data_IF_155868725965
#
_entry.id   IF_155868725965
#
_cell.length_a   1.000
_cell.length_b   1.000
_cell.length_c   1.000
_cell.angle_alpha   90.00
_cell.angle_beta   90.00
_cell.angle_gamma   90.00
#
_symmetry.space_group_name_H-M   'P 1'
#
loop_
_entity.id
_entity.type
_entity.pdbx_description
1 polymer ?
#
# COMPACT_ATOMS: atom_id res chain seq x y z
N UNK A 1 -21.93 6.33 -4.15
CA UNK A 1 -22.04 7.80 -3.65
C UNK A 1 -22.98 7.80 -2.38
N UNK A 2 -22.87 7.09 -1.24
CA UNK A 2 -24.01 7.64 -0.11
C UNK A 2 -23.61 8.23 0.94
N UNK A 3 -23.55 9.74 0.69
CA UNK A 3 -23.10 10.53 1.57
C UNK A 3 -24.47 10.96 2.59
N UNK A 4 -24.69 11.86 3.35
CA UNK A 4 -25.36 12.50 4.25
C UNK A 4 -26.81 13.00 3.27
N UNK A 5 -26.28 13.65 2.26
CA UNK A 5 -27.04 14.36 1.20
C UNK A 5 -27.16 13.08 -0.05
N UNK A 6 -28.57 12.56 -0.63
CA UNK A 6 -28.33 12.13 -1.77
C UNK A 6 -27.44 12.32 -2.80
N UNK A 7 -26.97 10.78 -3.42
CA UNK A 7 -25.68 11.33 -4.51
C UNK A 7 -26.18 12.19 -5.36
N UNK A 8 -25.64 12.94 -6.31
CA UNK A 8 -25.63 13.59 -7.13
C UNK A 8 -26.61 12.93 -8.54
N UNK A 9 -26.20 11.35 -8.72
CA UNK A 9 -27.76 10.70 -9.67
C UNK A 9 -29.06 11.12 -8.79
N UNK A 10 -28.91 10.98 -7.56
CA UNK A 10 -30.40 10.93 -7.10
C UNK A 10 -31.18 12.05 -7.06
N UNK A 11 -30.34 13.17 -6.98
CA UNK A 11 -30.85 14.45 -6.88
C UNK A 11 -31.33 14.86 -8.28
N UNK A 12 -30.11 14.72 -9.38
CA UNK A 12 -31.00 14.61 -10.94
C UNK A 12 -31.94 13.88 -11.15
N UNK A 13 -32.17 12.55 -10.45
CA UNK A 13 -33.43 12.14 -10.84
C UNK A 13 -34.52 12.41 -10.08
N UNK A 14 -34.56 13.39 -9.07
CA UNK A 14 -35.47 13.71 -8.38
C UNK A 14 -35.93 15.36 -8.41
N UNK A 15 -35.33 15.56 -9.29
CA UNK A 15 -35.48 16.86 -9.39
C UNK A 15 -35.41 17.20 -11.05
N UNK A 16 -34.73 16.73 -11.76
CA UNK A 16 -34.80 17.22 -13.57
C UNK A 16 -35.06 16.14 -14.38
N UNK A 17 -34.62 14.77 -13.82
CA UNK A 17 -34.60 13.70 -14.77
C UNK A 17 -34.81 12.79 -14.05
N UNK A 18 -36.36 12.62 -14.21
CA UNK A 18 -37.07 11.26 -13.61
C UNK A 18 -36.68 10.08 -14.48
N UNK A 19 -36.64 10.29 -15.92
CA UNK A 19 -36.07 8.63 -16.42
C UNK A 19 -34.29 8.23 -16.76
N UNK A 20 -33.42 8.69 -15.54
CA UNK A 20 -32.16 8.68 -15.36
C UNK A 20 -32.25 7.51 -14.86
N UNK A 21 -31.36 6.74 -15.61
CA UNK A 21 -30.50 5.67 -14.85
C UNK A 21 -29.29 5.45 -14.50
N UNK A 22 -29.10 5.34 -13.10
CA UNK A 22 -28.10 5.35 -12.70
C UNK A 22 -26.92 4.36 -12.39
N UNK A 23 -26.00 3.75 -13.00
CA UNK A 23 -25.44 2.88 -13.39
C UNK A 23 -23.83 2.47 -12.34
N UNK A 24 -23.17 1.80 -11.02
CA UNK A 24 -22.13 2.27 -10.76
C UNK A 24 -21.32 1.45 -11.17
N UNK A 25 -19.68 2.21 -11.55
CA UNK A 25 -18.69 1.41 -11.93
C UNK A 25 -18.69 0.58 -11.14
N UNK A 26 -17.92 -1.02 -11.53
CA UNK A 26 -17.33 -2.03 -10.91
C UNK A 26 -16.36 -1.96 -9.92
N UNK A 27 -15.23 -1.37 -10.91
CA UNK A 27 -14.26 -0.97 -10.42
C UNK A 27 -14.47 -0.08 -9.05
N UNK A 28 -15.24 1.18 -8.91
CA UNK A 28 -15.52 1.67 -7.78
C UNK A 28 -16.25 0.81 -6.64
N UNK A 29 -17.36 -0.16 -6.75
CA UNK A 29 -17.77 -1.22 -6.57
C UNK A 29 -16.59 -2.02 -5.60
N UNK A 30 -15.66 -2.47 -6.47
CA UNK A 30 -14.83 -3.26 -5.94
C UNK A 30 -13.74 -2.69 -4.75
N UNK A 31 -12.93 -1.09 -5.60
CA UNK A 31 -12.62 -0.39 -4.32
C UNK A 31 -13.13 -0.19 -3.12
N UNK A 32 -14.89 0.07 -2.94
CA UNK A 32 -15.52 0.20 -1.65
C UNK A 32 -15.28 -1.31 -0.62
N UNK A 33 -15.36 -2.54 -1.79
CA UNK A 33 -15.64 -4.04 -0.34
C UNK A 33 -13.94 -4.04 0.02
N UNK A 34 -12.85 -3.96 -1.00
CA UNK A 34 -11.54 -3.69 -0.33
C UNK A 34 -11.51 -3.08 1.05
N UNK A 35 -11.58 -1.88 0.61
CA UNK A 35 -11.55 -0.52 1.86
C UNK A 35 -12.25 -1.50 2.68
N UNK A 36 -13.43 -1.66 2.87
CA UNK A 36 -14.35 -2.12 3.67
C UNK A 36 -13.76 -3.40 4.69
N UNK A 37 -13.16 -4.39 3.49
CA UNK A 37 -12.22 -5.75 4.59
C UNK A 37 -11.26 -5.12 5.04
N UNK A 38 -10.51 -4.38 4.67
CA UNK A 38 -9.42 -3.46 5.10
C UNK A 38 -9.47 -3.11 6.32
N UNK A 39 -10.97 -2.55 6.39
CA UNK A 39 -11.19 -1.38 7.75
C UNK A 39 -11.86 -2.56 9.07
N UNK A 40 -12.26 -3.62 8.64
CA UNK A 40 -12.86 -4.54 9.47
C UNK A 40 -11.87 -5.12 10.19
N UNK A 41 -10.24 -5.38 9.31
CA UNK A 41 -9.59 -6.19 9.92
C UNK A 41 -8.19 -5.13 10.65
N UNK A 42 -8.48 -5.34 12.31
CA UNK A 42 -7.24 -4.43 12.78
C UNK A 42 -5.78 -4.97 11.88
N UNK A 43 -5.71 -5.87 12.00
CA UNK A 43 -4.08 -6.20 11.12
C UNK A 43 -3.90 -5.59 9.83
N UNK A 44 -5.06 -5.68 9.03
CA UNK A 44 -4.83 -5.06 7.36
C UNK A 44 -4.67 -3.66 7.82
N UNK A 45 -5.63 -2.94 8.56
CA UNK A 45 -5.17 -1.30 8.74
C UNK A 45 -3.66 -1.27 9.36
N UNK A 46 -3.62 -2.28 10.53
CA UNK A 46 -1.99 -2.14 10.50
C UNK A 46 -1.08 -2.35 9.42
N UNK A 47 -1.26 -3.23 8.47
CA UNK A 47 -0.39 -3.61 7.49
C UNK A 47 -0.13 -2.24 6.86
N UNK A 48 -1.40 -1.71 6.06
CA UNK A 48 -1.57 -0.04 5.31
C UNK A 48 -0.80 0.98 6.00
N UNK A 49 -1.37 0.92 7.52
CA UNK A 49 -0.68 2.29 7.99
C UNK A 49 1.13 1.82 7.94
N UNK A 50 1.64 0.74 8.73
CA UNK A 50 2.85 0.67 7.98
C UNK A 50 3.62 0.33 6.73
N UNK A 51 2.54 0.46 5.83
CA UNK A 51 3.31 0.79 3.95
C UNK A 51 3.21 2.21 4.06
N UNK A 52 2.20 3.03 4.37
CA UNK A 52 2.25 3.86 4.25
C UNK A 52 3.40 5.21 4.86
N UNK A 53 3.88 4.78 6.13
CA UNK A 53 4.68 4.98 6.97
C UNK A 53 6.37 4.43 6.26
N UNK A 54 6.35 3.34 5.60
CA UNK A 54 7.57 2.98 4.90
C UNK A 54 7.53 3.94 3.38
N UNK A 55 6.85 3.59 2.88
CA UNK A 55 6.68 4.94 1.54
C UNK A 55 7.24 6.10 2.01
N UNK A 56 6.93 6.95 3.19
CA UNK A 56 7.01 8.46 3.63
C UNK A 56 8.57 8.23 3.87
N UNK A 57 9.15 7.07 4.59
CA UNK A 57 10.48 6.78 4.73
C UNK A 57 11.53 7.09 3.56
N UNK A 58 10.82 5.77 3.11
CA UNK A 58 11.87 5.10 1.71
C UNK A 58 11.95 6.37 0.46
N UNK A 59 10.88 7.20 0.20
CA UNK A 59 10.81 8.11 -0.48
C UNK A 59 11.64 9.62 0.04
N UNK A 60 12.34 9.33 1.45
CA UNK A 60 13.44 10.49 1.56
C UNK A 60 14.41 10.12 1.09
N UNK A 61 15.02 11.54 0.27
CA UNK A 61 15.68 11.46 -0.93
C UNK A 61 17.26 10.55 -0.80
N UNK A 62 18.23 10.26 0.45
CA UNK A 62 19.09 9.79 0.69
C UNK A 62 19.01 8.38 0.90
N UNK A 63 17.77 8.04 1.89
CA UNK A 63 16.88 6.60 1.75
C UNK A 63 16.20 6.04 0.21
N UNK A 64 15.64 6.85 -0.79
CA UNK A 64 15.38 6.36 -1.86
C UNK A 64 17.05 5.87 -2.77
N UNK A 65 18.03 6.76 -2.48
CA UNK A 65 19.40 6.32 -3.66
C UNK A 65 19.66 5.15 -2.99
N UNK A 66 19.81 4.81 -1.25
CA UNK A 66 20.43 3.64 -0.87
C UNK A 66 19.17 2.99 -1.19
N UNK A 67 18.03 3.10 -1.20
CA UNK A 67 16.90 1.58 -1.92
C UNK A 67 17.37 1.15 -2.89
N UNK A 68 17.32 2.25 -4.24
CA UNK A 68 17.55 1.90 -5.27
C UNK A 68 19.10 1.20 -5.56
N UNK A 69 20.17 1.40 -4.78
CA UNK A 69 21.39 0.95 -5.07
C UNK A 69 21.19 -0.59 -4.66
N UNK A 70 20.41 -0.54 -3.47
CA UNK A 70 20.62 -2.22 -2.87
C UNK A 70 19.69 -2.93 -3.77
N UNK A 71 18.50 -2.41 -4.23
CA UNK A 71 17.82 -2.84 -5.67
C UNK A 71 18.63 -3.86 -6.74
N UNK A 72 19.88 -2.29 -7.05
CA UNK A 72 20.39 -2.77 -8.27
C UNK A 72 21.31 -4.23 -8.61
N UNK A 73 22.10 -4.00 -6.62
CA UNK A 73 22.91 -5.14 -6.11
C UNK A 73 22.27 -6.40 -5.73
N UNK A 74 20.86 -6.27 -5.63
CA UNK A 74 20.33 -7.65 -5.67
C UNK A 74 19.55 -7.90 -6.82
N UNK A 75 19.42 -6.98 -7.65
CA UNK A 75 18.50 -7.67 -8.94
C UNK A 75 18.99 -6.84 -9.61
N UNK A 76 20.09 -7.16 -10.58
CA UNK A 76 20.77 -6.11 -11.84
C UNK A 76 19.79 -5.87 -12.99
N UNK A 77 18.82 -6.64 -12.97
CA UNK A 77 18.65 -7.12 -14.68
C UNK A 77 17.15 -6.67 -14.22
N UNK A 78 16.82 -6.13 -13.38
CA UNK A 78 15.16 -6.06 -13.04
C UNK A 78 14.52 -4.67 -12.93
N UNK A 79 13.52 -3.91 -13.49
CA UNK A 79 13.38 -2.78 -13.44
C UNK A 79 13.50 -2.36 -11.53
N UNK A 80 13.96 -1.25 -11.35
CA UNK A 80 13.32 -0.44 -10.00
C UNK A 80 11.89 -0.43 -9.82
N UNK A 81 11.29 -0.96 -9.08
CA UNK A 81 10.14 -1.22 -8.21
C UNK A 81 9.91 -0.36 -6.88
N UNK A 82 9.55 0.73 -6.89
CA UNK A 82 8.97 2.03 -5.31
C UNK A 82 7.68 1.37 -5.36
N UNK A 83 7.63 1.47 -3.59
CA UNK A 83 6.48 1.12 -3.01
C UNK A 83 5.66 2.29 -3.27
N UNK A 84 4.55 2.37 -4.09
CA UNK A 84 3.30 3.11 -4.25
C UNK A 84 2.74 3.00 -3.06
N UNK A 85 2.37 4.99 -3.21
CA UNK A 85 1.42 5.74 -2.22
C UNK A 85 0.21 4.82 -2.22
N UNK A 86 -0.17 4.65 -0.81
CA UNK A 86 -1.59 3.89 -0.26
C UNK A 86 -2.41 5.30 -0.68
N UNK A 87 -3.43 5.35 -1.48
CA UNK A 87 -4.85 6.25 -1.75
C UNK A 87 -5.82 5.44 -1.64
N UNK A 88 -6.93 6.05 -0.57
CA UNK A 88 -8.26 5.40 -0.47
C UNK A 88 -9.62 5.18 -1.40
N UNK A 89 -9.19 5.91 -2.61
CA UNK A 89 -10.17 5.48 -3.93
C UNK A 89 -9.31 4.90 -5.04
N UNK A 90 -8.23 4.35 -4.78
CA UNK A 90 -7.56 3.32 -5.83
C UNK A 90 -7.19 1.96 -4.99
N UNK A 91 -7.78 0.87 -4.58
CA UNK A 91 -7.20 -0.40 -4.14
C UNK A 91 -6.26 -1.48 -5.23
N UNK A 92 -6.03 -1.02 -6.34
CA UNK A 92 -5.22 -0.90 -7.13
C UNK A 92 -3.72 -0.66 -6.56
N UNK A 93 -3.36 0.75 -5.49
CA UNK A 93 -2.67 1.01 -4.97
C UNK A 93 -1.85 0.27 -4.15
N UNK A 94 -3.12 -0.44 -3.02
CA UNK A 94 -2.59 -1.50 -2.47
C UNK A 94 -2.46 -3.23 -2.11
N UNK A 95 -2.83 -3.48 -3.44
CA UNK A 95 -2.31 -4.75 -4.62
C UNK A 95 -1.02 -4.22 -4.39
N UNK A 96 -0.38 -3.29 -5.42
CA UNK A 96 1.14 -3.30 -5.62
C UNK A 96 2.03 -3.16 -4.76
N UNK A 97 1.68 -2.53 -3.63
CA UNK A 97 2.44 -1.98 -2.29
C UNK A 97 2.99 -3.64 -1.60
N UNK A 98 1.56 -4.08 -1.60
CA UNK A 98 1.89 -5.51 -0.76
C UNK A 98 2.59 -6.45 -1.57
N UNK A 99 1.90 -6.58 -3.03
CA UNK A 99 3.12 -7.42 -4.04
C UNK A 99 4.52 -7.00 -4.12
N UNK A 100 4.93 -6.04 -3.98
CA UNK A 100 6.01 -5.69 -3.58
C UNK A 100 7.15 -6.01 -2.59
N UNK A 101 6.15 -5.63 -1.32
CA UNK A 101 6.57 -6.53 -0.39
C UNK A 101 6.60 -7.80 0.47
N UNK A 102 5.76 -8.78 -0.89
CA UNK A 102 5.86 -9.58 -0.69
C UNK A 102 7.01 -10.54 -1.65
N UNK A 103 7.25 -9.92 -3.16
CA UNK A 103 8.13 -10.51 -3.60
C UNK A 103 9.55 -10.08 -4.07
N UNK A 104 9.43 -8.90 -3.24
CA UNK A 104 11.46 -8.55 -2.73
C UNK A 104 11.22 -8.06 -1.12
N UNK A 105 10.72 -8.74 -0.08
CA UNK A 105 10.99 -8.22 1.02
C UNK A 105 12.48 -7.72 1.10
N UNK A 106 13.88 -8.50 0.67
CA UNK A 106 15.08 -8.71 1.03
C UNK A 106 15.61 -7.19 0.74
N UNK A 107 14.87 -6.51 -0.75
CA UNK A 107 15.17 -5.21 -0.66
C UNK A 107 15.08 -3.70 0.11
N UNK A 108 14.00 -4.00 0.78
CA UNK A 108 13.50 -3.56 1.97
C UNK A 108 14.44 -3.63 2.81
N UNK A 109 14.48 -4.48 3.55
CA UNK A 109 14.81 -5.41 4.91
C UNK A 109 16.42 -4.73 4.65
N UNK A 110 17.33 -4.93 3.86
CA UNK A 110 19.09 -4.67 2.88
C UNK A 110 19.08 -3.44 3.27
N UNK A 111 18.28 -2.52 2.72
CA UNK A 111 17.92 -1.09 2.97
C UNK A 111 17.92 -0.51 3.88
N UNK A 112 16.90 -0.78 4.78
CA UNK A 112 16.84 -0.67 6.14
C UNK A 112 17.79 -0.57 7.29
N UNK A 113 18.48 -1.59 6.82
CA UNK A 113 19.91 -2.10 7.39
C UNK A 113 21.16 -1.35 6.78
N UNK A 114 21.30 -1.08 5.68
CA UNK A 114 22.23 -0.01 5.08
C UNK A 114 22.03 1.36 5.66
N UNK A 115 20.43 1.30 5.38
CA UNK A 115 20.70 3.38 6.06
C UNK A 115 20.99 3.14 7.93
N UNK A 116 20.37 2.40 8.61
CA UNK A 116 20.91 2.06 9.96
C UNK A 116 22.76 2.60 10.11
N UNK A 117 22.93 1.53 9.05
CA UNK A 117 24.99 1.67 9.41
C UNK A 117 25.78 2.50 8.67
N UNK A 118 24.52 3.23 7.23
CA UNK A 118 25.70 4.61 6.73
C UNK A 118 25.69 6.01 7.68
N UNK A 119 26.27 5.91 8.17
CA UNK A 119 27.10 7.51 9.14
C UNK A 119 26.17 8.71 8.32
N UNK A 120 26.03 8.49 6.78
CA UNK A 120 25.90 10.14 6.00
C UNK A 120 24.07 10.29 6.07
N UNK A 121 23.69 9.01 6.31
CA UNK A 121 21.82 8.84 6.25
C UNK A 121 21.41 8.90 7.67
N UNK A 122 22.03 8.55 8.84
CA UNK A 122 22.16 8.99 10.11
C UNK A 122 21.43 9.69 11.09
N UNK A 123 20.34 10.47 10.93
CA UNK A 123 19.94 11.00 11.57
C UNK A 123 19.50 10.36 12.84
N UNK A 124 19.30 10.72 14.10
CA UNK A 124 19.25 9.50 15.67
C UNK A 124 17.75 9.14 15.30
N UNK A 125 16.99 9.95 14.79
CA UNK A 125 15.55 9.73 14.69
C UNK A 125 15.27 8.61 13.77
N UNK A 126 15.64 8.49 12.39
CA UNK A 126 15.34 7.51 11.65
C UNK A 126 15.96 5.93 11.83
N UNK A 127 16.96 5.69 12.91
CA UNK A 127 17.47 4.79 13.70
C UNK A 127 16.60 3.83 14.17
N UNK A 128 15.73 4.97 15.26
CA UNK A 128 14.95 4.50 15.91
C UNK A 128 14.03 3.42 14.98
N UNK A 129 13.50 4.67 13.64
CA UNK A 129 12.16 4.54 12.63
C UNK A 129 12.65 3.03 12.11
N UNK A 130 13.89 2.67 11.97
CA UNK A 130 14.41 1.53 11.06
C UNK A 130 14.12 0.35 11.85
N UNK A 131 14.48 0.27 13.36
CA UNK A 131 14.73 -0.25 14.04
C UNK A 131 13.17 -0.75 14.23
N UNK A 132 12.43 0.11 14.60
CA UNK A 132 10.88 -0.40 14.56
C UNK A 132 10.31 -1.39 13.42
N UNK A 133 10.86 -0.69 12.55
CA UNK A 133 10.43 -1.11 11.02
C UNK A 133 10.54 -2.82 10.53
N UNK A 134 12.11 -2.78 11.18
CA UNK A 134 12.80 -4.10 11.20
C UNK A 134 12.03 -5.15 11.53
N UNK A 135 11.99 -5.15 12.86
CA UNK A 135 11.58 -5.87 14.27
C UNK A 135 9.43 -6.13 13.41
N UNK A 136 8.99 -4.99 12.96
CA UNK A 136 8.18 -5.51 12.57
C UNK A 136 7.52 -5.86 11.43
N UNK A 137 8.58 -6.17 10.56
CA UNK A 137 8.46 -6.66 9.14
C UNK A 137 8.91 -8.25 9.51
N UNK A 138 9.53 -8.35 10.24
CA UNK A 138 9.92 -9.41 10.27
C UNK A 138 9.02 -10.66 11.08
N UNK A 139 8.22 -9.79 12.06
CA UNK A 139 7.09 -10.45 12.99
C UNK A 139 6.31 -11.48 11.70
N UNK A 140 6.41 -12.41 13.12
CA UNK A 140 5.20 -13.81 11.91
C UNK A 140 4.07 -13.25 11.71
N UNK A 141 3.99 -12.71 12.43
CA UNK A 141 2.30 -12.26 12.79
C UNK A 141 2.07 -11.13 11.14
N UNK A 142 2.55 -9.85 11.64
CA UNK A 142 3.04 -9.00 10.02
C UNK A 142 3.01 -9.85 8.48
N UNK A 143 3.80 -11.17 8.88
CA UNK A 143 4.74 -12.35 7.63
C UNK A 143 3.20 -12.90 7.21
N UNK A 144 2.47 -13.57 8.24
CA UNK A 144 1.30 -14.01 7.97
C UNK A 144 0.36 -13.45 7.83
N UNK A 145 0.03 -11.95 7.99
CA UNK A 145 -1.52 -10.94 7.89
C UNK A 145 -0.98 -10.75 6.57
N UNK A 146 0.39 -10.25 5.81
CA UNK A 146 0.92 -9.64 5.07
C UNK A 146 0.79 -11.04 3.50
N UNK A 147 0.97 -12.08 4.01
CA UNK A 147 0.88 -13.04 2.73
C UNK A 147 -0.61 -13.43 2.70
N UNK A 148 -1.50 -13.66 3.74
CA UNK A 148 -2.90 -13.83 3.57
C UNK A 148 -3.45 -12.57 3.00
N UNK A 149 -3.49 -11.65 3.06
CA UNK A 149 -3.84 -10.16 2.51
C UNK A 149 -3.64 -10.45 1.43
N UNK A 150 -1.96 -10.04 0.87
CA UNK A 150 -2.20 -10.60 -0.86
C UNK A 150 -3.02 -11.94 -0.95
N UNK A 151 -2.73 -12.79 -0.78
CA UNK A 151 -3.95 -14.06 -1.09
C UNK A 151 -5.25 -13.28 -1.94
N UNK A 152 -5.87 -13.01 -0.87
CA UNK A 152 -7.43 -12.29 -1.09
C UNK A 152 -7.11 -10.77 -2.27
N UNK A 153 -5.96 -10.01 -2.08
CA UNK A 153 -6.23 -8.95 -3.42
C UNK A 153 -5.84 -9.68 -4.36
N UNK A 154 -5.00 -10.66 -4.55
CA UNK A 154 -5.05 -11.29 -5.93
C UNK A 154 -6.47 -11.79 -6.56
N UNK A 155 -7.04 -12.21 -5.51
CA UNK A 155 -8.52 -12.28 -6.30
C UNK A 155 -8.82 -11.56 -6.50
N UNK A 156 -8.76 -10.76 -6.11
CA UNK A 156 -10.04 -9.36 -6.36
C UNK A 156 -9.04 -8.64 -7.54
N UNK A 157 -7.77 -8.91 -7.55
CA UNK A 157 -7.41 -8.43 -9.27
C UNK A 157 -7.57 -9.27 -10.14
N UNK A 158 -7.67 -10.81 -10.34
CA UNK A 158 -8.46 -11.24 -11.23
C UNK A 158 -10.01 -11.40 -11.42
N UNK A 159 -11.04 -10.88 -10.47
CA UNK A 159 -12.28 -10.07 -10.79
C UNK A 159 -11.74 -8.95 -11.15
N UNK A 160 -11.28 -8.33 -11.42
CA UNK A 160 -11.40 -6.79 -11.78
C UNK A 160 -10.73 -6.98 -13.76
N UNK A 161 -10.41 -7.77 -14.16
CA UNK A 161 -9.78 -8.06 -15.56
C UNK A 161 -11.08 -8.41 -16.04
#
# INVERSE_FOLDING_TARGET
MSGKFAGIAELLKSQQFHWLIYIHCTAHCLNLMVNDLIKDSNLAVDIMKTLNSLYSFLDIPKVRLAYEAVHQELFPKSQIKHLVQQIEIRWGCKFEAIDLMTDKPQVILATLVKVAKSPDVRDSKHVEQVSVFYHKLISGKYIIALITLRAYLVEMFYLSK
#
